data_IF_492420521855
#
_entry.id   IF_492420521855
#
_cell.length_a   1.000
_cell.length_b   1.000
_cell.length_c   1.000
_cell.angle_alpha   90.00
_cell.angle_beta   90.00
_cell.angle_gamma   90.00
#
_symmetry.space_group_name_H-M   'P 1'
#
loop_
_entity.id
_entity.type
_entity.pdbx_description
1 polymer ?
#
# COMPACT_ATOMS: atom_id res chain seq x y z
N UNK A 1 28.17 9.35 3.85
CA UNK A 1 27.74 8.55 5.32
C UNK A 1 26.95 7.12 4.76
N UNK A 2 27.69 6.43 3.86
CA UNK A 2 27.05 5.30 3.38
C UNK A 2 27.93 3.80 3.54
N UNK A 3 28.94 4.11 4.23
CA UNK A 3 29.72 2.48 4.75
C UNK A 3 29.32 2.30 6.29
N UNK A 4 27.91 1.24 6.07
CA UNK A 4 27.83 0.39 7.22
C UNK A 4 26.25 -0.42 7.65
N UNK A 5 25.89 0.02 5.98
CA UNK A 5 24.28 -0.87 5.91
C UNK A 5 24.15 -2.22 5.54
N UNK A 6 25.33 -2.44 4.90
CA UNK A 6 24.55 -4.14 4.27
C UNK A 6 25.22 -4.85 5.22
N UNK A 7 24.80 -5.02 6.42
CA UNK A 7 25.05 -6.04 7.43
C UNK A 7 23.92 -6.17 8.16
N UNK A 8 23.09 -5.48 8.44
CA UNK A 8 21.70 -5.28 9.07
C UNK A 8 20.93 -6.19 8.36
N UNK A 9 20.33 -7.70 9.14
CA UNK A 9 20.22 -8.52 8.95
C UNK A 9 18.58 -8.60 7.58
N UNK A 10 17.67 -7.19 8.06
CA UNK A 10 16.64 -7.40 7.67
C UNK A 10 16.97 -6.42 6.07
N UNK A 11 17.94 -5.83 5.84
CA UNK A 11 18.02 -5.43 4.13
C UNK A 11 18.54 -6.83 3.55
N UNK A 12 19.29 -7.63 4.28
CA UNK A 12 19.40 -8.71 3.44
C UNK A 12 18.47 -10.26 3.17
N UNK A 13 17.44 -10.30 4.26
CA UNK A 13 16.12 -10.62 3.94
C UNK A 13 15.66 -10.28 2.42
N UNK A 14 15.62 -8.97 3.02
CA UNK A 14 14.81 -8.39 1.27
C UNK A 14 15.62 -8.77 0.29
N UNK A 15 16.59 -8.26 0.29
CA UNK A 15 17.93 -9.37 -0.78
C UNK A 15 17.47 -10.70 -1.55
N UNK A 16 17.25 -11.76 -0.33
CA UNK A 16 17.24 -13.21 -0.79
C UNK A 16 15.69 -12.92 -1.26
N UNK A 17 15.20 -12.41 -1.26
CA UNK A 17 13.43 -12.44 -1.86
C UNK A 17 13.85 -11.46 -3.04
N UNK A 18 14.34 -11.03 -3.57
CA UNK A 18 14.85 -10.45 -4.90
C UNK A 18 14.76 -8.52 -4.72
N UNK A 19 14.73 -7.87 -3.72
CA UNK A 19 14.74 -6.67 -3.57
C UNK A 19 15.44 -5.97 -3.02
N UNK A 20 16.36 -5.62 -4.04
CA UNK A 20 17.68 -4.56 -3.49
C UNK A 20 17.04 -3.01 -3.14
N UNK A 21 16.88 -2.77 -1.89
CA UNK A 21 16.49 -1.30 -1.75
C UNK A 21 17.53 -0.55 -1.80
N UNK A 22 19.09 -1.15 -1.27
CA UNK A 22 20.19 -0.48 -1.29
C UNK A 22 20.74 0.63 -2.33
N UNK A 23 19.99 -0.25 -3.48
CA UNK A 23 20.09 0.22 -4.88
C UNK A 23 19.35 2.25 -5.46
N UNK A 24 18.37 2.04 -4.37
CA UNK A 24 17.59 3.23 -4.10
C UNK A 24 17.54 3.47 -3.36
N UNK A 25 17.67 5.40 -3.14
CA UNK A 25 17.14 5.82 -1.92
C UNK A 25 16.29 5.66 -0.92
N UNK A 26 15.30 6.61 -2.58
CA UNK A 26 13.86 6.57 -1.77
C UNK A 26 13.36 5.19 -1.34
N UNK A 27 13.48 3.82 -2.30
CA UNK A 27 13.27 2.74 -1.60
C UNK A 27 13.74 2.44 -0.17
N UNK A 28 14.94 2.71 -0.12
CA UNK A 28 15.68 2.81 1.30
C UNK A 28 14.94 3.38 1.90
N UNK A 29 15.07 4.40 2.49
CA UNK A 29 14.51 5.58 2.87
C UNK A 29 12.65 5.44 3.51
N UNK A 30 12.23 4.71 2.17
CA UNK A 30 10.88 4.31 2.74
C UNK A 30 10.70 3.21 3.61
N UNK A 31 11.78 2.40 3.31
CA UNK A 31 11.98 1.04 4.30
C UNK A 31 12.28 1.19 5.20
N UNK A 32 12.90 2.05 5.50
CA UNK A 32 13.88 2.50 7.08
C UNK A 32 12.32 3.19 7.61
N UNK A 33 11.51 4.01 7.42
CA UNK A 33 10.24 4.15 7.88
C UNK A 33 9.16 3.00 8.11
N UNK A 34 9.23 2.29 7.23
CA UNK A 34 8.40 1.38 7.36
C UNK A 34 8.75 0.03 8.63
N UNK A 35 10.04 -0.13 8.63
CA UNK A 35 10.63 -1.03 10.05
C UNK A 35 10.98 0.11 11.56
N UNK A 36 11.09 1.33 11.44
CA UNK A 36 11.28 2.17 12.24
C UNK A 36 10.01 1.26 13.54
N UNK A 37 10.64 1.50 14.56
CA UNK A 37 9.62 1.45 15.48
C UNK A 37 8.02 2.78 15.63
N UNK A 38 7.09 2.28 16.54
CA UNK A 38 5.67 2.99 16.32
C UNK A 38 6.08 4.52 17.16
N UNK A 39 7.09 4.39 18.16
CA UNK A 39 7.52 6.05 18.92
C UNK A 39 8.04 6.79 17.83
N UNK A 40 9.03 6.14 16.97
CA UNK A 40 9.74 7.20 16.31
C UNK A 40 8.90 7.40 14.74
N UNK A 41 7.81 6.47 14.19
CA UNK A 41 7.42 6.22 13.01
C UNK A 41 6.24 5.67 13.35
N UNK A 42 4.94 5.99 13.50
CA UNK A 42 3.62 4.86 13.42
C UNK A 42 2.55 4.97 12.48
N UNK A 43 3.10 6.25 11.91
CA UNK A 43 1.91 6.42 10.32
C UNK A 43 3.22 6.32 8.91
N UNK A 44 2.86 5.76 8.21
CA UNK A 44 3.95 6.16 6.43
C UNK A 44 2.87 6.43 5.74
N UNK A 45 2.94 7.77 5.26
CA UNK A 45 2.24 7.86 3.72
C UNK A 45 3.06 7.65 2.69
N UNK A 46 3.13 7.00 1.21
CA UNK A 46 3.45 7.21 0.43
C UNK A 46 2.89 7.11 -0.95
N UNK A 47 2.92 8.24 -1.06
CA UNK A 47 2.09 8.73 -2.67
C UNK A 47 3.33 8.36 -3.82
N UNK A 48 3.15 7.28 -4.44
CA UNK A 48 4.04 6.67 -5.65
C UNK A 48 3.45 6.13 -6.86
N UNK A 49 4.31 6.21 -8.02
CA UNK A 49 3.66 5.69 -9.31
C UNK A 49 3.61 4.21 -8.91
N UNK A 50 2.67 3.82 -9.93
CA UNK A 50 2.27 2.35 -10.68
C UNK A 50 3.82 1.89 -10.83
N UNK A 51 4.50 0.58 -10.60
CA UNK A 51 5.48 -0.43 -10.87
C UNK A 51 6.50 0.29 -9.60
N UNK A 52 6.53 0.87 -8.84
CA UNK A 52 7.74 1.58 -7.97
C UNK A 52 8.03 0.57 -6.98
N UNK A 53 7.06 -0.31 -6.48
CA UNK A 53 7.40 -1.08 -5.61
C UNK A 53 6.73 -1.11 -4.19
N UNK A 54 5.59 0.05 -4.05
CA UNK A 54 5.13 0.35 -2.72
C UNK A 54 4.63 -0.72 -2.00
N UNK A 55 3.57 -1.21 -2.74
CA UNK A 55 2.58 -2.03 -2.06
C UNK A 55 3.66 -3.60 -1.52
N UNK A 56 4.73 -4.01 -2.37
CA UNK A 56 5.57 -5.41 -2.48
C UNK A 56 6.46 -4.76 -1.60
N UNK A 57 6.82 -4.07 -1.07
CA UNK A 57 8.33 -3.24 -0.32
C UNK A 57 6.85 -3.42 1.10
N UNK A 58 6.10 -2.50 1.26
CA UNK A 58 5.45 -2.61 2.77
C UNK A 58 4.84 -4.16 3.15
N UNK A 59 4.20 -4.90 2.38
CA UNK A 59 3.61 -6.18 2.52
C UNK A 59 5.25 -6.90 2.89
N UNK A 60 6.66 -7.23 2.05
CA UNK A 60 7.62 -7.87 2.40
C UNK A 60 8.12 -7.08 4.16
N UNK A 61 8.24 -6.21 4.12
CA UNK A 61 8.48 -5.28 5.87
C UNK A 61 7.13 -5.99 6.74
N UNK A 62 6.26 -5.63 6.52
CA UNK A 62 5.13 -6.11 7.47
C UNK A 62 5.10 -7.74 7.68
N UNK A 63 5.53 -8.52 6.43
CA UNK A 63 5.63 -9.76 7.08
C UNK A 63 7.07 -10.17 7.32
N UNK A 64 7.97 -9.48 7.83
CA UNK A 64 8.95 -9.28 8.15
C UNK A 64 8.93 -9.20 9.83
N UNK A 65 8.06 -8.57 10.04
CA UNK A 65 7.81 -7.45 11.38
C UNK A 65 7.18 -8.79 11.95
N UNK A 66 6.38 -9.35 11.73
CA UNK A 66 5.13 -10.40 11.80
C UNK A 66 5.61 -11.77 11.88
N UNK A 67 6.87 -12.01 11.45
CA UNK A 67 7.35 -13.26 11.73
C UNK A 67 8.67 -13.25 13.14
N UNK A 68 8.87 -11.92 13.03
CA UNK A 68 9.85 -12.03 14.20
C UNK A 68 9.26 -11.22 15.28
N UNK A 69 7.84 -11.59 15.56
CA UNK A 69 7.13 -11.10 16.46
C UNK A 69 6.52 -9.92 17.03
N UNK A 70 7.29 -8.95 16.22
CA UNK A 70 6.70 -7.41 17.04
C UNK A 70 5.30 -6.82 16.74
N UNK A 71 4.84 -7.61 15.47
CA UNK A 71 3.66 -7.44 15.18
C UNK A 71 2.63 -9.16 15.26
N UNK A 72 1.65 -9.10 15.80
CA UNK A 72 0.89 -10.45 15.74
C UNK A 72 0.50 -10.69 14.24
N UNK A 73 0.47 -9.76 13.41
CA UNK A 73 -0.53 -9.27 12.11
C UNK A 73 -0.60 -8.41 11.37
N UNK A 74 -0.60 -8.74 9.88
CA UNK A 74 -0.62 -8.15 8.56
C UNK A 74 -1.93 -7.76 8.58
N UNK A 75 -2.49 -6.71 8.47
CA UNK A 75 -3.58 -6.32 8.02
C UNK A 75 -3.63 -5.49 7.03
N UNK A 76 -3.94 -6.15 5.94
CA UNK A 76 -4.33 -5.44 4.44
C UNK A 76 -5.92 -4.93 4.02
N UNK A 77 -6.03 -4.01 4.19
CA UNK A 77 -6.99 -3.17 3.53
C UNK A 77 -7.10 -2.46 2.49
N UNK A 78 -8.12 -2.73 1.71
CA UNK A 78 -8.02 -1.86 0.01
C UNK A 78 -9.74 -1.81 -0.21
N UNK A 79 -9.78 -0.69 -1.18
CA UNK A 79 -11.20 -1.15 -1.63
C UNK A 79 -11.84 -1.13 -2.58
N UNK A 80 -12.63 -2.10 -2.90
CA UNK A 80 -13.01 -3.17 -3.50
C UNK A 80 -14.39 -2.86 -4.47
N UNK A 81 -14.21 -1.07 -4.82
CA UNK A 81 -14.86 -0.20 -5.86
C UNK A 81 -15.07 -0.93 -7.25
N UNK A 82 -15.72 -1.61 -7.94
CA UNK A 82 -15.96 -1.98 -8.87
C UNK A 82 -15.49 -1.14 -9.78
N UNK A 83 -13.94 -1.61 -10.70
CA UNK A 83 -13.49 -0.81 -11.79
C UNK A 83 -14.46 -1.02 -13.10
N UNK A 84 -15.38 -0.31 -13.45
CA UNK A 84 -16.41 -0.51 -14.17
C UNK A 84 -17.05 -1.53 -14.48
N UNK A 85 -18.45 -1.54 -14.25
CA UNK A 85 -19.40 -2.95 -14.35
C UNK A 85 -19.00 -3.90 -14.48
N UNK A 86 -18.31 -4.46 -13.36
CA UNK A 86 -17.98 -6.38 -13.41
C UNK A 86 -19.21 -6.66 -13.72
N UNK A 87 -20.03 -6.97 -15.00
CA UNK A 87 -20.99 -8.17 -15.28
C UNK A 87 -20.69 -9.10 -14.20
N UNK A 88 -21.80 -9.39 -13.07
CA UNK A 88 -21.81 -10.83 -12.05
C UNK A 88 -21.26 -11.62 -12.42
N UNK A 89 -19.59 -11.26 -11.50
CA UNK A 89 -18.81 -12.44 -11.41
C UNK A 89 -18.96 -13.78 -10.47
N UNK A 90 -19.65 -14.73 -11.34
CA UNK A 90 -20.35 -15.64 -10.38
C UNK A 90 -19.46 -16.01 -9.29
N UNK A 91 -19.75 -16.54 -8.31
CA UNK A 91 -18.52 -16.81 -7.35
C UNK A 91 -19.44 -16.39 -5.44
N UNK A 92 -18.55 -16.61 -4.38
CA UNK A 92 -18.78 -16.23 -3.33
C UNK A 92 -18.40 -14.92 -3.06
N UNK A 93 -18.75 -14.15 -1.83
CA UNK A 93 -18.17 -12.80 -1.66
C UNK A 93 -16.47 -13.04 -1.24
N UNK A 94 -16.08 -13.88 -1.53
CA UNK A 94 -14.34 -14.11 -1.41
C UNK A 94 -14.17 -14.31 -2.56
N UNK A 95 -14.45 -14.93 -3.72
CA UNK A 95 -14.25 -14.98 -4.80
C UNK A 95 -13.79 -14.04 -5.63
N UNK A 96 -14.89 -13.16 -5.40
CA UNK A 96 -15.31 -11.69 -5.76
C UNK A 96 -13.93 -10.73 -5.24
N UNK A 97 -13.25 -10.69 -4.37
CA UNK A 97 -12.85 -10.12 -3.36
C UNK A 97 -11.05 -10.57 -3.39
N UNK A 98 -10.55 -11.71 -4.36
CA UNK A 98 -9.47 -12.31 -4.53
C UNK A 98 -8.56 -11.60 -5.52
N UNK A 99 -9.39 -11.38 -6.76
CA UNK A 99 -8.38 -9.92 -7.43
C UNK A 99 -8.18 -9.06 -7.05
N UNK A 100 -8.42 -8.63 -5.81
CA UNK A 100 -8.03 -7.26 -5.16
C UNK A 100 -6.85 -7.63 -4.36
N UNK A 101 -6.82 -8.86 -3.89
CA UNK A 101 -5.63 -9.68 -3.02
C UNK A 101 -4.38 -9.64 -3.65
N UNK A 102 -5.00 -10.09 -4.81
CA UNK A 102 -3.79 -10.32 -5.41
C UNK A 102 -2.49 -9.49 -5.15
N UNK A 103 -2.38 -8.19 -5.15
CA UNK A 103 -0.72 -7.98 -4.89
C UNK A 103 -0.26 -8.47 -3.61
N UNK A 104 -0.77 -8.55 -2.17
CA UNK A 104 -0.76 -8.78 -1.18
C UNK A 104 -0.19 -10.13 -1.52
N UNK A 105 -1.14 -11.70 -1.87
CA UNK A 105 -0.87 -12.47 -1.99
C UNK A 105 0.46 -13.12 -2.78
N UNK A 106 0.89 -12.50 -3.76
CA UNK A 106 2.37 -12.02 -5.30
C UNK A 106 2.83 -11.73 -4.36
N UNK A 107 3.06 -10.72 -2.98
CA UNK A 107 4.21 -9.97 -2.69
C UNK A 107 4.78 -11.35 -1.00
N UNK A 108 3.10 -12.09 -0.58
CA UNK A 108 3.74 -13.16 0.54
C UNK A 108 4.55 -14.05 -0.17
N UNK A 109 4.13 -14.62 -1.34
CA UNK A 109 4.61 -15.42 -2.06
C UNK A 109 6.31 -15.94 -2.38
N UNK A 110 6.45 -14.15 -2.57
CA UNK A 110 8.21 -14.21 -2.35
C UNK A 110 8.41 -14.20 -1.30
N UNK A 111 7.78 -13.82 0.37
CA UNK A 111 8.40 -14.62 1.48
C UNK A 111 8.47 -15.85 1.54
N UNK A 112 7.47 -16.78 1.23
CA UNK A 112 7.59 -18.08 1.25
C UNK A 112 6.38 -18.45 0.38
N UNK A 113 6.67 -19.53 -0.46
CA UNK A 113 5.51 -20.06 -1.55
C UNK A 113 4.75 -20.60 -0.34
N UNK A 114 3.26 -20.32 -0.54
CA UNK A 114 1.95 -20.57 0.18
C UNK A 114 1.97 -19.85 1.24
N UNK A 115 2.68 -18.83 1.78
CA UNK A 115 2.40 -18.26 2.71
C UNK A 115 1.58 -17.62 3.02
N UNK A 116 0.51 -16.91 1.76
CA UNK A 116 -0.69 -16.39 2.50
C UNK A 116 -1.88 -17.46 2.76
N UNK A 117 -2.43 -18.54 2.52
CA UNK A 117 -2.93 -19.67 2.76
C UNK A 117 -2.49 -20.03 4.03
N UNK A 118 -1.13 -20.06 4.62
CA UNK A 118 -0.69 -20.18 5.64
C UNK A 118 -1.00 -19.61 6.93
N UNK A 119 -0.66 -18.51 6.67
CA UNK A 119 -1.27 -17.40 7.52
C UNK A 119 -2.27 -16.54 7.72
N UNK A 120 -3.53 -17.00 6.60
CA UNK A 120 -5.16 -16.62 6.56
C UNK A 120 -5.70 -17.75 7.75
N UNK A 121 -4.87 -18.59 7.43
CA UNK A 121 -5.53 -19.80 8.15
C UNK A 121 -5.16 -19.86 9.70
N UNK A 122 -6.28 -19.62 10.93
CA UNK A 122 -5.83 -19.83 12.32
C UNK A 122 -5.55 -21.35 12.66
N UNK A 123 -4.37 -21.71 13.51
CA UNK A 123 -3.99 -22.88 13.68
C UNK A 123 -4.44 -23.39 14.99
N UNK A 124 -5.37 -23.71 15.36
CA UNK A 124 -6.32 -24.31 15.99
C UNK A 124 -5.71 -25.28 17.06
N UNK A 125 -5.10 -25.89 16.92
CA UNK A 125 -4.40 -26.36 17.60
C UNK A 125 -2.77 -26.42 18.21
N UNK A 126 -2.17 -24.64 17.82
CA UNK A 126 -1.58 -23.98 18.52
C UNK A 126 -1.96 -22.71 19.30
N UNK A 127 -3.37 -22.50 19.21
CA UNK A 127 -4.28 -21.18 19.50
C UNK A 127 -4.06 -20.24 18.97
N UNK A 128 -2.86 -20.38 17.69
CA UNK A 128 -2.71 -18.90 17.01
C UNK A 128 -3.64 -18.62 16.03
N UNK A 129 -3.78 -17.22 16.22
CA UNK A 129 -5.18 -16.30 15.28
C UNK A 129 -4.33 -16.73 14.14
N UNK A 130 -5.00 -15.84 12.82
CA UNK A 130 -4.80 -15.70 11.76
C UNK A 130 -3.60 -14.82 11.52
N UNK A 131 -2.44 -14.84 11.13
CA UNK A 131 -1.06 -13.68 10.58
C UNK A 131 -1.50 -12.95 9.53
N UNK A 132 -2.49 -13.39 9.08
CA UNK A 132 -2.73 -12.53 7.76
C UNK A 132 -4.27 -11.97 7.71
N UNK A 133 -4.97 -10.75 7.85
CA UNK A 133 -6.43 -10.25 7.46
C UNK A 133 -6.32 -9.53 6.04
N UNK A 134 -6.97 -10.06 5.00
CA UNK A 134 -7.22 -9.19 4.10
C UNK A 134 -8.45 -8.57 4.05
N UNK A 135 -8.72 -7.12 3.68
CA UNK A 135 -10.03 -7.09 3.99
C UNK A 135 -10.99 -5.80 2.84
N UNK A 136 -11.58 -5.81 2.50
CA UNK A 136 -12.48 -4.76 2.15
C UNK A 136 -12.70 -3.34 2.91
N UNK A 137 -12.36 -2.06 2.52
CA UNK A 137 -13.03 -1.05 3.57
C UNK A 137 -14.61 -1.09 3.73
N UNK A 138 -15.94 -1.82 3.09
CA UNK A 138 -16.91 -2.13 3.08
C UNK A 138 -16.71 -2.92 4.64
N UNK A 139 -16.11 -3.12 4.86
CA UNK A 139 -16.73 -4.77 6.42
C UNK A 139 -15.43 -4.34 7.75
N UNK A 140 -14.63 -3.05 7.49
CA UNK A 140 -13.27 -2.51 8.37
C UNK A 140 -14.58 -2.07 9.62
N UNK A 141 -15.53 -1.41 9.52
CA UNK A 141 -16.44 -0.79 10.68
C UNK A 141 -16.61 -1.77 11.58
N UNK A 142 -16.36 -1.68 13.07
CA UNK A 142 -16.33 -2.28 14.44
C UNK A 142 -15.42 -3.17 14.75
N UNK A 143 -14.55 -3.10 13.65
CA UNK A 143 -13.57 -4.05 14.10
C UNK A 143 -12.21 -2.80 14.88
N UNK A 144 -11.31 -3.32 15.49
CA UNK A 144 -10.22 -2.83 16.48
C UNK A 144 -9.31 -3.57 15.84
N UNK A 145 -7.93 -3.19 15.30
CA UNK A 145 -6.44 -4.08 15.62
C UNK A 145 -5.40 -3.18 16.38
N UNK A 146 -5.20 -4.39 17.12
CA UNK A 146 -4.03 -4.19 18.32
C UNK A 146 -2.67 -4.53 17.56
N UNK A 147 -1.39 -4.36 17.85
CA UNK A 147 -0.40 -4.91 17.84
C UNK A 147 -0.01 -5.46 16.06
N UNK A 148 -1.07 -4.82 15.21
CA UNK A 148 -0.90 -5.16 13.82
C UNK A 148 -0.40 -4.09 12.82
N UNK A 149 0.48 -4.98 12.35
CA UNK A 149 0.92 -3.84 10.84
C UNK A 149 -0.21 -3.63 9.82
N UNK A 150 -0.70 -2.58 9.73
CA UNK A 150 -1.98 -2.47 8.94
C UNK A 150 -1.21 -1.54 7.54
N UNK A 151 -1.71 -1.97 6.50
CA UNK A 151 -1.46 -1.73 5.21
C UNK A 151 -3.01 -1.09 4.81
N UNK A 152 -3.09 0.30 4.53
CA UNK A 152 -3.90 0.58 3.72
C UNK A 152 -3.43 1.17 2.15
N UNK A 153 -3.97 0.42 1.28
CA UNK A 153 -3.69 0.20 -0.25
C UNK A 153 -4.51 1.03 -1.20
N UNK A 154 -4.12 1.73 -2.25
CA UNK A 154 -4.50 2.22 -3.37
C UNK A 154 -5.78 3.28 -2.55
N UNK A 155 -4.62 3.68 -1.51
CA UNK A 155 -5.77 5.29 -0.79
C UNK A 155 -6.31 6.30 -1.72
N UNK A 156 -5.78 6.72 -2.80
CA UNK A 156 -6.78 7.40 -3.76
C UNK A 156 -7.68 6.69 -3.99
N UNK A 157 -8.16 5.94 -4.11
CA UNK A 157 -9.51 5.37 -4.20
C UNK A 157 -10.43 5.36 -2.92
N UNK A 158 -9.85 5.60 -2.01
CA UNK A 158 -11.21 5.45 -0.74
C UNK A 158 -11.50 7.14 -0.40
N UNK A 159 -12.95 6.90 0.34
CA UNK A 159 -13.70 8.16 0.00
C UNK A 159 -12.99 8.55 2.11
N UNK A 160 -13.52 9.63 2.29
CA UNK A 160 -12.88 10.36 3.31
C UNK A 160 -13.35 9.61 4.65
N UNK A 161 -14.57 9.04 4.56
CA UNK A 161 -15.29 8.42 5.70
C UNK A 161 -14.52 6.92 5.88
N UNK A 162 -14.50 5.97 4.52
CA UNK A 162 -13.51 4.90 4.44
C UNK A 162 -12.35 4.69 5.52
N UNK A 163 -11.07 6.13 5.05
CA UNK A 163 -10.11 6.20 5.77
C UNK A 163 -10.14 7.00 7.01
N UNK A 164 -11.31 7.71 7.26
CA UNK A 164 -11.62 7.68 9.04
C UNK A 164 -11.72 6.40 9.83
N UNK A 165 -12.55 5.96 8.70
CA UNK A 165 -13.11 4.09 9.40
C UNK A 165 -11.72 3.32 9.67
N UNK A 166 -10.90 3.13 9.10
CA UNK A 166 -10.15 2.82 8.62
C UNK A 166 -8.72 3.35 9.96
N UNK A 167 -8.17 4.46 10.01
CA UNK A 167 -7.87 5.10 11.11
C UNK A 167 -8.38 4.77 12.40
N UNK A 168 -9.63 5.27 12.36
CA UNK A 168 -10.05 4.53 13.74
C UNK A 168 -10.21 3.60 14.26
N UNK A 169 -10.14 2.28 13.72
CA UNK A 169 -9.32 0.77 14.05
C UNK A 169 -8.43 0.84 14.83
N UNK A 170 -7.28 1.72 14.43
CA UNK A 170 -5.77 1.14 14.94
C UNK A 170 -6.12 2.02 16.18
N UNK A 171 -4.85 0.84 17.13
CA UNK A 171 -4.46 1.45 18.85
C UNK A 171 -3.01 1.85 18.52
N UNK A 172 -2.42 2.55 19.78
CA UNK A 172 -1.28 3.01 19.85
C UNK A 172 0.12 2.05 19.08
N UNK A 173 -0.30 0.66 19.61
CA UNK A 173 0.75 -0.46 19.04
C UNK A 173 0.68 -1.21 17.65
N UNK A 174 -0.08 -0.41 16.73
CA UNK A 174 -0.43 -0.61 15.20
C UNK A 174 0.74 0.67 14.58
N UNK A 175 1.40 -0.25 13.49
CA UNK A 175 2.04 0.61 12.84
C UNK A 175 1.08 0.52 11.56
N UNK A 176 0.89 2.20 10.81
CA UNK A 176 -0.06 2.08 9.54
C UNK A 176 0.85 2.78 8.72
N UNK A 177 0.63 1.99 7.21
CA UNK A 177 0.65 2.02 5.83
C UNK A 177 -0.16 2.61 5.14
N UNK A 178 -0.15 3.91 4.37
CA UNK A 178 -0.95 4.30 3.48
C UNK A 178 -0.37 4.81 2.29
N UNK A 179 -0.72 3.93 1.27
CA UNK A 179 -0.21 3.69 0.63
C UNK A 179 -1.15 4.37 -1.21
N UNK A 180 -0.55 5.36 -1.89
CA UNK A 180 -1.36 5.45 -2.96
C UNK A 180 -0.62 6.07 -4.19
N UNK A 181 -1.05 7.09 -5.34
CA UNK A 181 -1.08 7.04 -6.45
C UNK A 181 -2.10 8.18 -6.81
N UNK A 182 -1.56 9.53 -6.51
CA UNK A 182 -2.85 10.81 -7.20
C UNK A 182 -2.61 10.65 -8.91
N UNK A 183 -1.65 9.99 -9.48
CA UNK A 183 -1.61 9.54 -10.78
C UNK A 183 -2.62 8.67 -11.79
N UNK A 184 -3.09 7.76 -10.38
CA UNK A 184 -3.95 6.69 -10.78
C UNK A 184 -5.43 6.78 -10.08
N UNK A 185 -6.32 8.21 -10.63
CA UNK A 185 -7.12 8.76 -10.08
C UNK A 185 -8.41 8.10 -10.71
N UNK A 186 -8.50 6.68 -10.50
CA UNK A 186 -9.66 5.80 -11.20
C UNK A 186 -11.11 6.09 -10.98
N UNK A 187 -11.33 6.98 -9.91
CA UNK A 187 -12.93 6.65 -8.92
C UNK A 187 -12.72 8.57 -9.27
N UNK A 188 -13.29 8.90 -10.47
CA UNK A 188 -14.22 10.24 -10.41
C UNK A 188 -15.18 10.96 -9.50
N UNK A 189 -15.64 9.95 -8.93
CA UNK A 189 -16.65 10.03 -7.88
C UNK A 189 -16.21 10.60 -6.64
N UNK A 190 -15.01 10.68 -6.19
CA UNK A 190 -14.23 10.85 -4.89
C UNK A 190 -15.00 12.38 -4.67
N UNK A 191 -15.50 13.16 -3.85
CA UNK A 191 -15.65 14.85 -3.17
C UNK A 191 -14.18 14.77 -2.88
N UNK A 192 -13.78 15.67 -3.34
CA UNK A 192 -12.83 16.60 -3.41
C UNK A 192 -13.21 18.17 -2.26
N UNK A 193 -12.09 18.04 -1.64
CA UNK A 193 -12.70 19.38 -0.56
C UNK A 193 -11.18 20.56 -0.92
N UNK A 194 -11.58 21.48 -1.35
CA UNK A 194 -10.95 23.03 -1.99
C UNK A 194 -9.92 22.25 -3.04
N UNK A 195 -10.26 21.55 -3.78
CA UNK A 195 -9.46 20.81 -4.79
C UNK A 195 -8.47 19.58 -4.45
N UNK A 196 -8.56 18.88 -3.15
CA UNK A 196 -7.22 17.97 -2.99
C UNK A 196 -8.99 16.79 -2.86
N UNK A 197 -8.10 15.85 -3.20
CA UNK A 197 -8.91 14.31 -2.81
C UNK A 197 -8.60 13.62 -1.72
N UNK A 198 -9.30 13.01 -0.76
CA UNK A 198 -9.30 12.25 0.06
C UNK A 198 -8.12 11.77 0.65
N UNK A 199 -7.33 11.42 -0.13
CA UNK A 199 -5.67 11.11 0.47
C UNK A 199 -5.24 12.10 0.66
N UNK A 200 -4.99 13.34 -0.38
CA UNK A 200 -4.44 14.39 0.02
C UNK A 200 -4.94 15.13 0.91
N UNK A 201 -6.11 15.61 1.37
CA UNK A 201 -6.56 15.40 2.67
C UNK A 201 -6.08 15.02 3.85
N UNK A 202 -5.90 13.49 3.53
CA UNK A 202 -5.13 13.07 4.55
C UNK A 202 -3.72 13.12 5.26
N UNK A 203 -3.09 12.94 3.94
CA UNK A 203 -1.72 13.58 4.40
C UNK A 203 -1.77 14.97 4.71
N UNK A 204 -2.48 15.96 4.43
CA UNK A 204 -2.11 17.26 4.77
C UNK A 204 -2.45 17.26 6.25
N UNK A 205 -3.27 17.04 6.67
CA UNK A 205 -4.01 16.26 7.96
C UNK A 205 -2.72 15.86 8.99
N UNK A 206 -2.11 15.18 8.54
CA UNK A 206 -0.99 14.47 8.98
C UNK A 206 0.44 15.11 9.22
N UNK A 207 0.50 16.50 8.24
CA UNK A 207 2.05 16.56 7.61
C UNK A 207 3.05 16.95 9.06
N UNK A 208 2.42 17.18 9.61
CA UNK A 208 2.91 18.09 10.86
C UNK A 208 2.96 17.38 12.42
N UNK A 209 2.73 16.43 12.09
CA UNK A 209 2.09 15.13 13.62
C UNK A 209 3.71 14.52 13.70
N UNK A 210 3.88 14.61 15.45
CA UNK A 210 5.39 13.58 15.22
C UNK A 210 4.89 11.86 15.15
N UNK A 211 6.08 11.40 14.69
CA UNK A 211 5.93 9.87 14.55
C UNK A 211 5.49 9.60 13.08
N UNK A 212 5.33 10.87 12.14
CA UNK A 212 4.58 10.42 10.68
C UNK A 212 5.55 10.71 9.54
N UNK A 213 6.11 9.77 8.64
CA UNK A 213 6.61 9.85 7.55
C UNK A 213 5.66 9.99 6.64
N UNK A 214 6.54 11.03 5.40
CA UNK A 214 5.80 11.03 4.55
C UNK A 214 7.33 10.57 2.97
N UNK A 215 6.61 9.68 2.25
CA UNK A 215 7.72 9.63 1.31
C UNK A 215 6.81 9.77 -0.18
N UNK A 216 7.73 9.31 -1.53
CA UNK A 216 7.45 9.23 -2.41
C UNK A 216 8.67 8.32 -3.43
N UNK A 217 8.60 7.50 -4.36
CA UNK A 217 8.66 6.57 -4.86
C UNK A 217 8.54 6.81 -6.64
N UNK A 218 9.36 7.57 -7.31
CA UNK A 218 9.45 8.18 -8.62
C UNK A 218 9.95 6.63 -9.89
N UNK A 219 10.74 5.81 -9.54
CA UNK A 219 11.36 4.99 -10.07
C UNK A 219 10.48 3.56 -10.61
N UNK A 220 9.98 3.78 -11.66
CA UNK A 220 8.90 2.35 -12.36
C UNK A 220 10.15 1.40 -12.85
N UNK A 221 10.19 0.40 -12.20
CA UNK A 221 11.01 -1.24 -12.29
C UNK A 221 10.12 -2.13 -13.46
N UNK A 222 9.10 -1.60 -14.03
CA UNK A 222 8.33 -2.24 -14.72
C UNK A 222 9.05 -2.64 -16.12
N UNK A 223 10.14 -1.39 -16.40
CA UNK A 223 10.49 -1.42 -18.10
C UNK A 223 10.37 -0.36 -18.80
N UNK A 224 10.61 -0.13 -19.73
CA UNK A 224 10.10 0.78 -21.22
C UNK A 224 9.06 1.28 -21.20
N UNK A 225 7.78 -0.43 -21.53
CA UNK A 225 7.23 0.04 -21.98
C UNK A 225 5.79 0.60 -21.02
N UNK A 226 5.98 0.32 -19.76
CA UNK A 226 5.06 1.02 -18.50
C UNK A 226 5.37 2.30 -18.27
N UNK A 227 6.69 2.16 -18.33
CA UNK A 227 7.09 4.13 -17.75
C UNK A 227 6.59 4.74 -19.38
N UNK A 228 6.51 4.70 -20.42
CA UNK A 228 6.06 5.37 -21.36
C UNK A 228 4.73 5.23 -21.60
N UNK A 229 3.97 4.10 -20.89
CA UNK A 229 2.49 4.22 -20.78
C UNK A 229 1.98 5.32 -19.97
N UNK A 230 2.72 5.65 -19.00
CA UNK A 230 2.38 6.67 -17.87
C UNK A 230 2.09 7.99 -17.97
N UNK A 231 3.30 8.26 -19.30
CA UNK A 231 3.64 9.85 -20.18
C UNK A 231 2.17 9.88 -21.26
N UNK A 232 1.04 8.74 -21.44
CA UNK A 232 0.03 8.91 -22.42
C UNK A 232 -0.72 10.77 -21.79
N UNK A 233 -1.09 10.68 -21.00
CA UNK A 233 -1.56 12.45 -20.00
C UNK A 233 -0.57 13.37 -21.01
N UNK A 234 0.46 13.39 -21.33
CA UNK A 234 1.23 14.59 -21.97
C UNK A 234 0.86 14.36 -23.34
N UNK A 235 0.75 13.25 -23.96
CA UNK A 235 0.28 13.35 -25.67
C UNK A 235 -1.30 13.58 -25.53
N UNK A 236 -2.39 13.53 -25.02
CA UNK A 236 -3.23 13.97 -24.52
C UNK A 236 -3.17 15.42 -24.70
N UNK A 237 -2.57 16.19 -23.93
CA UNK A 237 -2.13 17.55 -23.74
C UNK A 237 -1.59 18.36 -24.96
N UNK A 238 -0.64 17.62 -25.96
CA UNK A 238 -0.08 18.08 -26.78
C UNK A 238 -1.64 17.65 -28.14
N UNK A 239 -2.20 17.00 -28.22
CA UNK A 239 -3.67 17.04 -29.02
C UNK A 239 -4.36 18.15 -28.72
N UNK A 240 -4.77 18.18 -27.64
CA UNK A 240 -5.63 19.17 -26.93
C UNK A 240 -4.83 20.40 -27.45
N UNK A 241 -4.07 21.02 -26.76
CA UNK A 241 -3.00 21.96 -27.65
C UNK A 241 -3.02 22.18 -28.99
N UNK A 242 -2.71 21.08 -29.83
CA UNK A 242 -2.77 21.12 -31.69
C UNK A 242 -4.24 21.67 -31.67
N UNK A 243 -5.11 21.12 -31.25
CA UNK A 243 -6.58 21.35 -31.91
C UNK A 243 -7.22 22.96 -31.90
N UNK A 244 -6.51 23.82 -30.50
CA UNK A 244 -6.58 25.45 -30.47
C UNK A 244 -5.80 26.11 -31.28
N UNK A 245 -4.72 25.39 -32.07
CA UNK A 245 -4.35 26.22 -32.99
C UNK A 245 -4.29 25.65 -34.66
N UNK A 246 -5.53 24.74 -34.75
CA UNK A 246 -5.39 24.67 -35.87
C UNK A 246 -6.69 24.68 -36.49
N UNK A 247 -7.74 25.97 -35.70
CA UNK A 247 -9.14 26.92 -36.06
C UNK A 247 -8.61 28.20 -36.66
N UNK A 248 -7.58 28.02 -37.59
CA UNK A 248 -7.62 29.70 -38.16
C UNK A 248 -8.42 29.13 -39.43
#
# INVERSE_FOLDING_TARGET
MAKRKGGDIKYKWLEERGVNVLANESQFNFVQSLWASVEEVQAVFCEARAGTGKTTLAVLCGAYEVEVGHYDKLVYVRNTIPLREMGFLPGTVGDKELPYMTPLIGALEQVQPGLFEKWTRADFTRREPPKVEAISTAFIRGLNWKRAYVILDEAQSFDLEELQTAYTRCDDDCKVVTLGSLRQNDNRKLRRVAGLTPFEIYMEHFKNMPMVAFHSLETNYRGWLSNHADDVIQTVQKLEGGILNGCA
#
